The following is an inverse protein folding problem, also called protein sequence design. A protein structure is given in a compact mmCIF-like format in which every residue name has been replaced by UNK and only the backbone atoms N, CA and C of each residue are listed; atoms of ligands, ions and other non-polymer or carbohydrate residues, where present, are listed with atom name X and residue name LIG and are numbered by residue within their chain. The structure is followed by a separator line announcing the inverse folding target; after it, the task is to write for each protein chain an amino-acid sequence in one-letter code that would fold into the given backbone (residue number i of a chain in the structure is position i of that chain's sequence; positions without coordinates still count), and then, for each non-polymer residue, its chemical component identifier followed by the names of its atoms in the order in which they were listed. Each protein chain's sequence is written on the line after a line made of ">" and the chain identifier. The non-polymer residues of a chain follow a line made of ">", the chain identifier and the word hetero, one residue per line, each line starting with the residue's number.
data_IF_550944931705
#
_entry.id   IF_550944931705
#
_cell.length_a   1.000
_cell.length_b   1.000
_cell.length_c   1.000
_cell.angle_alpha   90.00
_cell.angle_beta   90.00
_cell.angle_gamma   90.00
#
_symmetry.space_group_name_H-M   'P 1'
#
loop_
_entity.id
_entity.type
_entity.pdbx_description
1 polymer ?
#
# COMPACT_ATOMS: atom_id res chain seq x y z
N UNK A 1 19.90 -26.02 -33.18
CA UNK A 1 19.46 -24.32 -32.96
C UNK A 1 18.15 -24.73 -32.22
N UNK A 2 17.97 -24.65 -30.64
CA UNK A 2 16.49 -24.07 -30.47
C UNK A 2 16.18 -22.90 -30.78
N UNK A 3 15.09 -22.64 -31.09
CA UNK A 3 14.30 -21.41 -31.79
C UNK A 3 14.05 -20.75 -30.10
N UNK A 4 13.31 -19.53 -30.42
CA UNK A 4 13.04 -19.32 -29.07
C UNK A 4 12.03 -19.15 -28.58
N UNK A 5 11.45 -19.85 -29.40
CA UNK A 5 10.15 -19.95 -29.53
C UNK A 5 9.38 -21.29 -28.97
N UNK A 6 10.67 -22.51 -28.31
CA UNK A 6 10.74 -23.37 -27.87
C UNK A 6 10.74 -23.75 -26.10
N UNK A 7 11.02 -22.35 -25.63
CA UNK A 7 10.62 -22.14 -24.04
C UNK A 7 9.96 -22.61 -23.64
N UNK A 8 9.61 -23.40 -22.48
CA UNK A 8 8.37 -23.65 -21.90
C UNK A 8 7.87 -22.66 -21.32
N UNK A 9 7.04 -21.42 -21.58
CA UNK A 9 6.80 -20.13 -20.84
C UNK A 9 5.48 -21.36 -19.56
N UNK A 10 6.28 -20.56 -17.97
CA UNK A 10 5.90 -20.91 -17.22
C UNK A 10 4.83 -19.92 -16.65
N UNK A 11 3.55 -19.98 -17.05
CA UNK A 11 1.93 -19.69 -16.80
C UNK A 11 2.06 -18.77 -15.49
N UNK A 12 1.75 -17.87 -15.04
CA UNK A 12 1.42 -17.20 -13.56
C UNK A 12 0.36 -17.90 -13.55
N UNK A 13 -0.01 -18.16 -12.00
CA UNK A 13 -0.80 -19.63 -11.74
C UNK A 13 -1.54 -18.67 -10.49
N UNK A 14 -2.83 -19.16 -9.91
CA UNK A 14 -3.45 -18.23 -9.18
C UNK A 14 -3.96 -19.60 -8.11
N UNK A 15 -3.22 -19.05 -6.74
CA UNK A 15 -3.94 -20.62 -5.78
C UNK A 15 -4.89 -19.64 -4.63
N UNK A 16 -5.58 -19.99 -3.68
CA UNK A 16 -6.35 -19.93 -2.53
C UNK A 16 -5.49 -20.42 -1.52
N UNK A 17 -5.09 -19.79 -0.57
CA UNK A 17 -4.71 -20.30 0.75
C UNK A 17 -5.58 -20.79 1.52
N UNK A 18 -5.16 -21.50 2.41
CA UNK A 18 -6.24 -22.57 3.55
C UNK A 18 -7.19 -21.15 3.85
N UNK A 19 -8.11 -21.17 4.65
CA UNK A 19 -8.73 -20.37 5.48
C UNK A 19 -8.02 -19.68 6.84
N UNK A 20 -8.09 -18.58 7.02
CA UNK A 20 -7.55 -17.94 8.26
C UNK A 20 -8.81 -17.21 8.70
N UNK A 21 -8.58 -16.41 10.36
CA UNK A 21 -9.66 -15.26 10.41
C UNK A 21 -8.83 -14.21 10.04
N UNK A 22 -10.07 -13.06 9.55
CA UNK A 22 -10.23 -12.37 9.05
C UNK A 22 -9.56 -11.15 10.13
N UNK A 23 -8.50 -10.48 9.69
CA UNK A 23 -7.81 -9.25 10.21
C UNK A 23 -8.45 -7.62 10.34
N UNK A 24 -9.19 -8.17 9.69
CA UNK A 24 -10.52 -6.80 9.93
C UNK A 24 -11.59 -6.36 10.29
N UNK A 25 -12.30 -7.65 9.99
CA UNK A 25 -13.79 -7.87 10.59
C UNK A 25 -13.94 -8.85 11.27
N UNK A 26 -13.97 -8.99 12.60
CA UNK A 26 -13.90 -9.85 13.83
C UNK A 26 -15.28 -10.89 13.45
N UNK A 27 -14.91 -12.27 14.23
CA UNK A 27 -15.73 -13.55 13.89
C UNK A 27 -15.79 -13.51 12.14
N UNK A 28 -15.39 -13.46 11.55
CA UNK A 28 -15.29 -13.56 9.89
C UNK A 28 -13.90 -14.31 9.69
N UNK A 29 -14.36 -15.38 8.07
CA UNK A 29 -13.23 -16.50 8.20
C UNK A 29 -12.45 -15.91 6.58
N UNK A 30 -11.14 -15.49 6.52
CA UNK A 30 -10.78 -14.89 5.53
C UNK A 30 -9.88 -16.30 4.63
N UNK A 31 -9.91 -15.55 3.24
CA UNK A 31 -9.33 -16.44 1.96
C UNK A 31 -8.24 -15.64 1.58
N UNK A 32 -7.39 -15.84 0.61
CA UNK A 32 -6.78 -15.40 -0.14
C UNK A 32 -6.54 -15.74 -1.27
N UNK A 33 -6.63 -15.02 -2.57
CA UNK A 33 -5.87 -15.74 -3.76
C UNK A 33 -4.46 -15.43 -4.20
N UNK A 34 -3.53 -15.97 -4.49
CA UNK A 34 -2.10 -15.59 -4.01
C UNK A 34 -1.34 -15.68 -6.16
N UNK A 35 -0.92 -15.28 -6.49
CA UNK A 35 -0.26 -15.13 -7.49
C UNK A 35 1.05 -15.50 -7.62
N UNK A 36 1.05 -16.70 -8.26
CA UNK A 36 2.57 -17.98 -8.24
C UNK A 36 3.28 -17.99 -9.29
N UNK A 37 4.40 -19.08 -9.95
CA UNK A 37 5.55 -18.35 -8.92
C UNK A 37 5.78 -16.98 -8.59
N UNK A 38 6.17 -16.04 -7.24
CA UNK A 38 6.22 -14.65 -7.05
C UNK A 38 7.62 -14.20 -8.21
N UNK A 39 8.44 -14.75 -8.68
CA UNK A 39 9.28 -14.67 -9.10
C UNK A 39 9.62 -13.79 -10.79
N UNK A 40 7.77 -14.13 -11.39
CA UNK A 40 7.11 -13.95 -12.48
C UNK A 40 6.40 -12.53 -12.62
N UNK A 41 6.23 -12.46 -11.19
CA UNK A 41 5.40 -11.16 -11.08
C UNK A 41 6.33 -9.34 -10.94
N UNK A 42 6.73 -9.37 -12.11
CA UNK A 42 7.79 -8.31 -12.48
C UNK A 42 7.14 -6.60 -12.22
N UNK A 43 6.80 -5.66 -12.50
CA UNK A 43 6.37 -4.37 -12.52
C UNK A 43 5.08 -4.35 -13.86
N UNK A 44 5.35 -4.84 -15.15
CA UNK A 44 4.31 -4.56 -16.15
C UNK A 44 3.25 -5.87 -15.10
N UNK A 45 4.01 -6.88 -15.23
CA UNK A 45 2.49 -8.11 -14.77
C UNK A 45 1.78 -7.55 -13.52
N UNK A 46 2.63 -6.80 -12.40
CA UNK A 46 2.04 -6.16 -11.04
C UNK A 46 1.21 -4.88 -11.46
N UNK A 47 1.53 -4.25 -12.55
CA UNK A 47 0.64 -3.29 -13.24
C UNK A 47 -0.61 -3.92 -13.89
N UNK A 48 -0.80 -5.09 -14.09
CA UNK A 48 -2.25 -5.77 -14.66
C UNK A 48 -2.70 -6.37 -13.41
N UNK A 49 -2.07 -6.85 -12.65
CA UNK A 49 -2.36 -7.56 -11.47
C UNK A 49 -2.96 -6.37 -10.07
N UNK A 50 -2.53 -4.89 -10.25
CA UNK A 50 -2.87 -4.19 -9.05
C UNK A 50 -4.38 -3.71 -9.68
N UNK A 51 -4.78 -3.35 -11.31
CA UNK A 51 -5.63 -2.83 -11.96
C UNK A 51 -7.24 -4.46 -11.94
N UNK A 52 -6.25 -5.33 -12.05
CA UNK A 52 -7.73 -6.50 -11.17
C UNK A 52 -8.08 -6.50 -9.69
N UNK A 53 -7.44 -6.00 -8.30
CA UNK A 53 -7.47 -5.47 -7.25
C UNK A 53 -6.61 -6.25 -6.26
N UNK A 54 -5.06 -6.90 -6.80
CA UNK A 54 -4.37 -7.83 -6.16
C UNK A 54 -3.47 -6.42 -5.27
N UNK A 55 -2.97 -6.60 -4.46
CA UNK A 55 -1.94 -6.07 -3.69
C UNK A 55 -0.74 -7.15 -3.63
N UNK A 56 -0.04 -6.41 -3.01
CA UNK A 56 1.73 -7.35 -2.39
C UNK A 56 1.97 -6.78 -0.91
N UNK A 57 2.51 -7.68 -0.28
CA UNK A 57 3.46 -7.92 0.86
C UNK A 57 5.00 -8.42 0.94
N UNK A 58 5.88 -7.57 0.99
CA UNK A 58 6.55 -8.08 0.39
C UNK A 58 7.02 -8.69 -1.11
N UNK A 59 7.42 -10.32 -1.55
CA UNK A 59 7.06 -10.76 -2.27
C UNK A 59 5.78 -11.42 -3.04
N UNK A 60 4.91 -11.08 -1.94
CA UNK A 60 4.02 -12.06 -2.16
C UNK A 60 2.82 -11.08 -2.52
N UNK A 61 2.23 -11.60 -3.69
CA UNK A 61 1.24 -10.32 -4.91
C UNK A 61 -0.18 -11.75 -4.43
N UNK A 62 -1.42 -10.56 -4.12
CA UNK A 62 -2.42 -11.21 -3.39
C UNK A 62 -3.90 -10.31 -3.12
N UNK A 63 -4.65 -10.88 -3.57
CA UNK A 63 -6.30 -10.69 -2.97
C UNK A 63 -7.16 -11.43 -2.50
N UNK A 64 -8.08 -10.34 -1.75
CA UNK A 64 -8.91 -11.22 -0.71
C UNK A 64 -10.27 -12.10 -2.10
N UNK A 65 -10.14 -13.21 -1.63
CA UNK A 65 -11.40 -14.07 -2.22
C UNK A 65 -11.55 -14.99 -1.08
N UNK A 66 -12.88 -14.42 -0.35
CA UNK A 66 -13.70 -14.89 0.91
C UNK A 66 -14.52 -15.36 0.18
N UNK A 67 -14.99 -16.88 1.26
CA UNK A 67 -15.85 -17.17 0.90
C UNK A 67 -17.43 -16.67 1.08
N UNK A 68 -18.39 -16.12 0.63
CA UNK A 68 -19.39 -15.50 1.39
C UNK A 68 -18.97 -14.02 1.51
N UNK A 69 -18.01 -13.56 1.43
CA UNK A 69 -17.69 -12.41 1.78
C UNK A 69 -16.88 -11.33 0.49
N UNK A 70 -17.33 -10.16 0.33
CA UNK A 70 -17.17 -9.01 -1.12
C UNK A 70 -16.59 -7.83 -0.39
N UNK A 71 -16.41 -7.82 1.24
CA UNK A 71 -16.64 -6.39 1.72
C UNK A 71 -15.02 -5.56 1.47
N UNK A 72 -13.65 -6.74 0.75
CA UNK A 72 -12.49 -5.82 0.71
C UNK A 72 -12.68 -5.03 -0.94
N UNK A 73 -13.00 -3.87 -0.75
CA UNK A 73 -12.74 -3.39 -2.28
C UNK A 73 -11.71 -2.48 -2.50
N UNK A 74 -11.01 -3.09 -3.24
CA UNK A 74 -9.96 -1.86 -3.98
C UNK A 74 -10.62 -0.33 -4.40
N UNK A 75 -9.21 0.13 -3.94
CA UNK A 75 -10.09 1.32 -4.04
C UNK A 75 -8.51 2.54 -4.64
N UNK A 76 -9.12 3.33 -5.18
CA UNK A 76 -7.96 4.28 -6.24
C UNK A 76 -7.93 5.74 -6.18
N UNK A 77 -7.60 6.86 -5.82
CA UNK A 77 -7.72 8.24 -6.14
C UNK A 77 -7.41 8.63 -7.15
N UNK A 78 -7.89 9.22 -7.79
CA UNK A 78 -8.25 10.18 -9.60
C UNK A 78 -7.39 11.29 -8.78
N UNK A 79 -5.93 11.61 -9.57
CA UNK A 79 -5.03 12.12 -8.56
C UNK A 79 -5.01 13.50 -9.89
N UNK A 80 -5.97 13.67 -10.61
CA UNK A 80 -5.91 15.10 -11.53
C UNK A 80 -7.27 15.47 -10.91
N UNK A 81 -8.62 15.04 -10.54
CA UNK A 81 -9.52 15.69 -10.09
C UNK A 81 -9.95 16.09 -8.50
N UNK A 82 -8.41 15.18 -7.82
CA UNK A 82 -8.38 15.62 -6.47
C UNK A 82 -8.02 17.10 -5.93
N UNK A 83 -8.82 17.30 -4.91
CA UNK A 83 -8.46 18.37 -4.38
C UNK A 83 -9.03 18.91 -2.75
N UNK A 84 -7.62 18.73 -2.14
CA UNK A 84 -7.52 18.77 -0.72
C UNK A 84 -8.50 19.90 -0.20
N UNK A 85 -9.56 19.09 0.67
CA UNK A 85 -9.98 19.90 1.34
C UNK A 85 -9.38 20.48 2.74
N UNK A 86 -9.94 21.59 3.53
CA UNK A 86 -9.93 22.47 4.37
C UNK A 86 -8.66 21.71 5.54
N UNK A 87 -9.14 20.69 5.65
CA UNK A 87 -8.25 20.04 7.27
C UNK A 87 -7.28 19.43 6.63
N UNK A 88 -6.81 18.73 5.25
CA UNK A 88 -6.20 18.18 4.23
C UNK A 88 -5.05 19.36 4.33
N UNK A 89 -5.46 20.50 3.44
CA UNK A 89 -4.87 21.91 3.95
C UNK A 89 -3.94 22.30 5.14
N UNK A 90 -4.24 21.88 5.87
CA UNK A 90 -4.02 22.31 7.14
C UNK A 90 -3.02 21.23 7.57
N UNK A 91 -2.83 20.33 6.88
CA UNK A 91 -2.28 18.88 7.69
C UNK A 91 -0.89 19.47 6.70
N UNK A 92 -0.85 19.18 4.90
CA UNK A 92 0.30 20.17 4.23
C UNK A 92 0.92 20.98 5.02
N UNK A 93 0.14 21.99 5.40
CA UNK A 93 1.25 23.16 5.73
C UNK A 93 1.42 22.60 7.42
N UNK A 94 1.01 22.30 8.01
CA UNK A 94 1.52 21.77 9.00
C UNK A 94 3.12 20.64 8.90
N UNK A 95 3.09 20.06 7.54
CA UNK A 95 4.37 19.24 7.53
C UNK A 95 5.45 19.47 6.73
N UNK A 96 5.25 20.90 6.44
CA UNK A 96 5.93 21.97 4.52
C UNK A 96 7.24 21.75 5.50
N UNK A 97 7.57 21.67 6.25
CA UNK A 97 9.16 21.41 6.79
C UNK A 97 9.72 20.21 6.62
N UNK A 98 9.05 19.19 6.38
CA UNK A 98 9.49 18.03 6.20
C UNK A 98 10.58 17.84 4.76
N UNK A 99 11.73 17.73 5.29
CA UNK A 99 12.49 17.12 3.69
C UNK A 99 12.14 15.66 3.24
N UNK A 100 11.97 15.15 1.88
CA UNK A 100 11.91 13.88 1.93
C UNK A 100 13.22 13.49 0.57
N UNK A 101 13.58 12.01 0.92
CA UNK A 101 14.46 11.69 0.38
C UNK A 101 13.86 10.46 -0.30
N UNK A 102 14.14 10.42 -1.23
CA UNK A 102 13.52 8.88 -2.51
C UNK A 102 14.32 8.25 -2.96
N UNK A 103 14.60 7.07 -2.26
CA UNK A 103 15.76 5.70 -2.67
C UNK A 103 15.09 4.21 -2.73
N UNK A 104 15.70 3.14 -3.75
CA UNK A 104 15.35 2.01 -3.86
C UNK A 104 15.46 1.36 -1.82
N UNK A 105 14.30 0.36 -1.97
CA UNK A 105 14.35 -0.38 -0.77
C UNK A 105 15.70 -0.73 -0.12
N UNK A 106 16.28 -0.31 1.19
CA UNK A 106 17.05 -1.00 1.87
C UNK A 106 16.95 -0.63 3.44
N UNK A 107 17.86 -2.03 4.05
CA UNK A 107 17.49 -2.13 5.47
C UNK A 107 18.40 -0.90 6.11
N UNK A 108 17.78 0.18 6.98
CA UNK A 108 18.14 1.23 7.60
C UNK A 108 17.76 0.97 9.19
N UNK A 109 18.91 1.21 10.10
CA UNK A 109 18.32 0.92 11.61
C UNK A 109 17.83 2.19 12.52
N UNK A 110 17.35 3.20 11.60
CA UNK A 110 17.42 4.15 12.30
C UNK A 110 15.55 4.06 11.47
N UNK A 111 15.23 3.42 10.32
CA UNK A 111 13.75 3.04 10.25
C UNK A 111 13.03 2.24 10.78
N UNK A 112 14.16 1.00 10.90
CA UNK A 112 13.73 -0.23 12.07
C UNK A 112 13.56 0.24 12.93
N UNK A 113 14.11 1.16 13.96
CA UNK A 113 13.51 1.44 15.11
C UNK A 113 12.51 1.98 15.02
N UNK A 114 12.20 3.28 14.43
CA UNK A 114 10.72 4.04 14.34
C UNK A 114 9.79 2.97 13.99
N UNK A 115 9.92 1.91 12.88
CA UNK A 115 9.15 1.04 12.69
C UNK A 115 8.31 0.23 13.98
N UNK A 116 9.40 -0.99 14.96
CA UNK A 116 9.11 -1.59 16.03
C UNK A 116 8.19 0.10 16.80
N UNK A 117 8.81 1.16 17.33
CA UNK A 117 8.31 2.23 17.90
C UNK A 117 6.60 1.93 17.59
N UNK A 118 6.52 1.98 16.09
CA UNK A 118 5.13 2.63 15.17
C UNK A 118 4.37 1.31 15.78
N UNK A 119 4.87 0.06 15.35
CA UNK A 119 4.35 -1.34 15.74
C UNK A 119 3.43 -1.49 17.18
N UNK A 120 4.85 -1.09 18.39
CA UNK A 120 4.28 -1.13 19.58
C UNK A 120 2.62 0.09 20.17
N UNK A 121 2.76 1.12 19.21
CA UNK A 121 1.88 1.81 19.69
C UNK A 121 0.69 1.45 18.83
N UNK A 122 0.68 1.16 17.62
CA UNK A 122 -0.57 1.06 16.57
C UNK A 122 -1.06 -0.57 16.77
N UNK A 123 -0.46 -1.43 16.65
CA UNK A 123 -0.70 -2.86 16.23
C UNK A 123 -0.09 -3.84 17.27
N UNK A 124 -0.28 -3.34 19.11
CA UNK A 124 -0.03 -3.83 19.89
C UNK A 124 -1.06 -5.10 19.48
N UNK A 125 -0.37 -6.42 20.00
CA UNK A 125 -1.01 -7.66 19.86
C UNK A 125 -1.09 -8.01 18.50
N UNK A 126 -0.71 -7.23 17.08
CA UNK A 126 -1.42 -7.62 15.97
C UNK A 126 -0.14 -8.50 15.08
N UNK A 127 0.40 -8.99 15.76
CA UNK A 127 1.42 -10.41 15.47
C UNK A 127 2.82 -9.64 14.36
N UNK A 128 2.54 -8.52 13.84
CA UNK A 128 3.98 -7.60 13.63
C UNK A 128 4.41 -6.84 14.80
N UNK A 129 3.94 -6.96 15.81
CA UNK A 129 4.66 -5.66 16.54
C UNK A 129 5.78 -6.56 17.44
N UNK A 130 6.41 -7.82 17.06
CA UNK A 130 7.84 -8.53 17.54
C UNK A 130 8.36 -8.77 16.14
N UNK A 131 8.12 -8.05 14.72
CA UNK A 131 8.72 -8.72 14.04
C UNK A 131 10.32 -8.27 14.41
N UNK A 132 11.16 -9.47 13.79
CA UNK A 132 12.55 -9.47 13.88
C UNK A 132 13.05 -8.05 12.56
N UNK A 133 14.49 -8.17 12.29
CA UNK A 133 15.54 -7.14 11.23
C UNK A 133 14.85 -8.47 9.73
N UNK A 134 14.85 -10.02 10.29
CA UNK A 134 14.39 -10.63 8.85
C UNK A 134 12.97 -10.12 8.78
N UNK A 135 12.40 -10.04 8.79
CA UNK A 135 11.00 -10.04 9.11
C UNK A 135 10.40 -9.03 8.25
N UNK A 136 11.17 -8.26 8.51
CA UNK A 136 10.86 -6.67 8.36
C UNK A 136 11.53 -6.20 7.00
N UNK A 137 12.79 -6.96 6.78
CA UNK A 137 13.57 -6.97 5.40
C UNK A 137 12.69 -7.42 4.20
N UNK A 138 11.95 -9.04 4.79
CA UNK A 138 11.07 -9.61 3.86
C UNK A 138 9.79 -9.02 3.80
N UNK A 139 9.16 -8.20 4.59
CA UNK A 139 8.14 -7.37 4.17
C UNK A 139 7.85 -6.28 4.02
N UNK A 140 9.42 -5.32 3.98
CA UNK A 140 9.45 -4.18 3.27
C UNK A 140 10.83 -3.66 2.10
N UNK A 141 11.60 -4.65 2.82
CA UNK A 141 12.53 -4.66 1.58
C UNK A 141 12.73 -5.42 0.13
N UNK A 142 12.05 -6.54 0.59
CA UNK A 142 12.13 -7.49 -0.14
C UNK A 142 10.97 -6.97 -1.56
N UNK A 143 11.43 -6.46 -3.13
CA UNK A 143 10.72 -6.17 -3.87
C UNK A 143 11.29 -6.71 -4.98
N UNK A 144 10.15 -7.21 -6.05
CA UNK A 144 10.68 -7.31 -7.38
C UNK A 144 9.97 -6.28 -8.62
N UNK A 145 9.48 -5.47 -8.30
CA UNK A 145 8.55 -4.28 -9.12
C UNK A 145 9.38 -2.94 -8.68
N UNK A 146 9.13 -2.30 -8.97
CA UNK A 146 9.95 -0.68 -9.23
C UNK A 146 8.84 -0.40 -8.14
N UNK A 147 9.92 -0.21 -6.63
CA UNK A 147 9.67 -0.15 -5.11
C UNK A 147 10.50 1.27 -5.08
N UNK A 148 9.87 2.45 -4.18
CA UNK A 148 10.46 3.23 -3.80
C UNK A 148 10.69 3.44 -1.70
N UNK A 149 11.45 3.96 -1.24
CA UNK A 149 11.27 3.92 0.17
C UNK A 149 11.65 5.72 -0.18
N UNK A 150 10.57 6.06 0.59
CA UNK A 150 10.30 7.64 0.89
C UNK A 150 10.84 7.82 2.56
N UNK A 151 11.64 8.63 2.82
CA UNK A 151 11.95 8.90 4.12
C UNK A 151 11.80 10.61 4.32
N UNK A 152 10.85 10.83 5.36
CA UNK A 152 10.69 12.18 6.00
C UNK A 152 11.30 12.71 6.91
N UNK A 153 11.87 13.69 6.71
CA UNK A 153 12.71 13.86 7.97
C UNK A 153 12.58 15.35 8.40
N UNK A 154 13.12 15.96 9.58
CA UNK A 154 12.66 17.11 10.30
C UNK A 154 14.21 17.10 10.93
N UNK A 155 15.04 17.74 10.15
CA UNK A 155 16.50 17.86 10.47
C UNK A 155 17.33 16.77 10.22
N UNK A 156 17.78 16.44 11.37
CA UNK A 156 18.38 15.02 11.55
C UNK A 156 17.48 13.62 11.73
N UNK A 157 16.14 13.88 12.28
CA UNK A 157 15.34 12.49 12.64
C UNK A 157 14.47 12.03 11.59
N UNK A 158 14.18 11.18 11.15
CA UNK A 158 13.13 10.37 10.56
C UNK A 158 11.89 10.65 11.37
N UNK A 159 11.20 11.26 10.66
CA UNK A 159 9.37 11.68 11.31
C UNK A 159 8.67 10.23 10.81
N UNK A 160 8.56 9.63 9.34
CA UNK A 160 8.07 8.95 8.56
C UNK A 160 8.72 8.33 7.79
N UNK A 161 8.64 7.15 7.13
CA UNK A 161 8.70 5.99 6.34
C UNK A 161 7.57 5.43 5.44
N UNK A 162 7.82 5.63 3.87
CA UNK A 162 6.33 4.97 3.41
C UNK A 162 7.39 4.45 2.05
N UNK A 163 6.47 3.38 1.89
CA UNK A 163 7.09 2.71 1.06
C UNK A 163 5.74 2.27 -0.24
N UNK A 164 6.31 2.44 -1.81
CA UNK A 164 5.42 2.88 -2.84
C UNK A 164 6.01 2.23 -3.80
N UNK A 165 4.77 1.37 -4.92
CA UNK A 165 5.45 0.98 -5.69
C UNK A 165 4.99 1.80 -6.96
N UNK A 166 5.95 2.04 -8.37
CA UNK A 166 5.29 2.65 -9.17
C UNK A 166 4.65 1.49 -10.22
N UNK A 167 3.40 2.22 -10.66
CA UNK A 167 2.84 0.91 -11.89
C UNK A 167 2.71 1.55 -13.28
N UNK A 168 1.92 1.33 -13.98
CA UNK A 168 2.12 2.13 -15.34
C UNK A 168 1.38 3.16 -15.54
N UNK A 169 0.04 2.88 -14.69
CA UNK A 169 -0.57 4.37 -14.45
C UNK A 169 -0.80 4.67 -13.08
N UNK A 170 -0.19 4.85 -12.26
CA UNK A 170 -0.06 5.47 -10.96
C UNK A 170 0.72 4.56 -9.97
N UNK A 171 0.74 5.43 -8.73
CA UNK A 171 1.58 5.02 -7.51
C UNK A 171 0.83 3.99 -6.86
N UNK A 172 0.90 2.80 -5.96
CA UNK A 172 0.50 2.21 -5.13
C UNK A 172 1.00 2.37 -3.91
N UNK A 173 0.48 2.85 -2.99
CA UNK A 173 0.80 2.93 -1.41
C UNK A 173 1.07 1.67 -0.42
N UNK A 174 2.12 1.23 -0.36
CA UNK A 174 2.06 -0.37 0.42
C UNK A 174 1.75 0.07 1.83
N UNK A 175 2.62 0.63 1.79
CA UNK A 175 3.30 0.55 3.70
C UNK A 175 3.81 2.23 4.27
N UNK A 176 3.12 2.17 5.66
CA UNK A 176 3.91 3.50 5.39
C UNK A 176 3.92 3.38 7.42
N UNK A 177 5.03 3.99 7.98
CA UNK A 177 4.93 4.20 9.48
C UNK A 177 5.23 5.22 9.87
N UNK A 178 5.50 5.56 10.94
CA UNK A 178 5.49 6.90 11.59
C UNK A 178 6.00 7.46 12.76
N UNK A 179 6.36 8.09 13.18
CA UNK A 179 6.24 8.61 15.08
C UNK A 179 5.34 8.70 15.16
N UNK A 180 5.14 7.70 16.21
CA UNK A 180 3.74 7.55 16.85
C UNK A 180 3.69 9.06 18.24
N UNK A 181 4.30 9.25 18.57
CA UNK A 181 4.38 10.55 19.54
C UNK A 181 3.85 11.92 18.95
N UNK A 182 4.04 12.00 17.64
CA UNK A 182 3.36 13.39 17.03
C UNK A 182 2.02 13.34 16.47
N UNK A 183 0.98 12.83 17.31
CA UNK A 183 -0.28 12.34 16.76
C UNK A 183 -0.79 14.06 15.22
N UNK A 184 -0.66 14.99 16.85
CA UNK A 184 -1.04 16.06 16.11
C UNK A 184 -0.49 16.87 14.25
N UNK A 185 0.06 16.03 14.00
CA UNK A 185 0.77 16.38 12.84
C UNK A 185 -0.13 15.15 11.40
N UNK A 186 -0.62 14.06 12.40
CA UNK A 186 -1.66 13.34 11.06
C UNK A 186 -0.66 12.72 10.41
N UNK A 187 0.29 12.45 10.61
CA UNK A 187 1.56 12.41 9.22
C UNK A 187 1.07 10.88 8.42
N UNK A 188 -0.21 10.15 8.60
CA UNK A 188 -0.72 8.69 7.51
C UNK A 188 -1.25 9.59 6.65
N UNK A 189 -2.15 10.69 6.89
CA UNK A 189 -2.67 12.11 6.29
C UNK A 189 -1.79 12.55 5.11
N UNK A 190 -0.87 12.86 5.80
CA UNK A 190 -0.11 13.96 5.29
C UNK A 190 0.71 12.63 4.08
N UNK A 191 1.06 11.69 4.28
CA UNK A 191 1.71 10.53 3.44
C UNK A 191 0.53 10.26 2.08
N UNK A 192 -0.75 10.22 2.60
CA UNK A 192 -1.19 10.06 0.96
C UNK A 192 -1.22 11.47 0.16
N UNK A 193 -1.43 12.52 0.80
CA UNK A 193 -1.10 13.67 0.15
C UNK A 193 -0.06 14.07 -0.47
N UNK A 194 0.77 13.57 0.16
CA UNK A 194 1.81 13.77 -0.14
C UNK A 194 2.26 13.08 -1.86
N UNK A 195 1.91 11.23 -2.13
CA UNK A 195 2.10 10.70 -2.53
C UNK A 195 0.61 11.26 -3.83
N UNK A 196 -0.39 11.68 -3.76
CA UNK A 196 -0.91 12.45 -4.41
C UNK A 196 -0.08 13.50 -5.66
N UNK A 197 -0.05 14.41 -4.82
CA UNK A 197 0.94 15.60 -5.04
C UNK A 197 2.32 15.16 -5.87
N UNK A 198 2.63 13.70 -5.32
CA UNK A 198 3.75 12.95 -6.40
C UNK A 198 3.31 12.20 -7.58
N UNK A 199 1.91 11.59 -7.63
CA UNK A 199 1.54 11.25 -8.58
C UNK A 199 1.03 12.36 -10.06
N UNK A 200 0.88 13.47 -9.37
CA UNK A 200 0.79 14.57 -9.94
C UNK A 200 1.70 15.02 -11.29
N UNK A 201 3.28 15.40 -10.35
CA UNK A 201 4.46 15.52 -10.92
C UNK A 201 4.84 15.03 -11.81
N UNK A 202 4.15 13.26 -11.72
CA UNK A 202 4.66 12.25 -13.15
C UNK A 202 3.52 12.08 -13.78
N UNK A 203 2.25 12.75 -13.64
CA UNK A 203 1.17 12.53 -15.03
C UNK A 203 0.84 11.21 -14.49
N UNK A 204 1.00 11.01 -13.13
CA UNK A 204 -0.01 9.35 -13.19
C UNK A 204 -1.37 9.79 -12.61
N UNK A 205 -2.22 9.37 -13.54
CA UNK A 205 -3.79 9.46 -13.14
C UNK A 205 -4.15 8.92 -11.77
N UNK A 206 -3.27 8.05 -10.85
CA UNK A 206 -4.45 7.04 -10.27
C UNK A 206 -2.78 7.18 -9.03
N UNK A 207 -3.82 7.00 -7.64
CA UNK A 207 -2.75 6.49 -6.19
C UNK A 207 -4.12 5.19 -5.72
N UNK A 208 -3.05 4.34 -6.01
CA UNK A 208 -3.74 2.49 -5.39
C UNK A 208 -3.79 2.84 -3.65
N UNK A 209 -4.73 2.79 -2.96
CA UNK A 209 -4.80 2.58 -1.76
C UNK A 209 -5.17 1.59 -1.19
N UNK A 210 -5.22 0.43 -1.43
CA UNK A 210 -5.31 -0.69 -1.10
C UNK A 210 -7.11 -1.02 -0.88
N UNK A 211 -7.70 -1.35 0.16
CA UNK A 211 -8.72 -1.97 0.03
C UNK A 211 -9.25 -1.00 1.34
N UNK A 212 -10.44 -0.84 1.21
CA UNK A 212 -11.33 -0.16 1.81
C UNK A 212 -12.54 -1.54 2.61
N UNK A 213 -12.71 -0.71 3.37
CA UNK A 213 -13.34 -1.80 3.94
C UNK A 213 -14.55 -0.74 5.34
N UNK A 214 -16.06 -1.08 4.82
CA UNK A 214 -16.96 -0.16 5.31
C UNK A 214 -17.11 -0.52 7.14
N UNK A 215 -16.96 -1.07 7.59
CA UNK A 215 -17.08 -1.69 8.91
C UNK A 215 -15.96 -2.09 9.74
N UNK A 216 -15.02 -1.22 8.83
CA UNK A 216 -13.19 -1.11 9.63
C UNK A 216 -12.83 0.42 9.76
N UNK A 217 -12.44 0.58 11.25
CA UNK A 217 -12.52 1.98 11.36
C UNK A 217 -10.91 1.65 11.09
N UNK A 218 -9.80 1.23 10.76
CA UNK A 218 -8.84 0.98 10.28
C UNK A 218 -8.46 1.47 8.45
N UNK A 219 -9.63 1.27 8.22
CA UNK A 219 -9.74 1.42 6.43
C UNK A 219 -10.89 2.60 6.01
N UNK A 220 -11.89 3.06 6.85
CA UNK A 220 -12.84 4.44 6.79
C UNK A 220 -12.02 5.40 5.98
N UNK A 221 -10.66 5.79 6.59
CA UNK A 221 -9.95 6.90 6.36
C UNK A 221 -9.95 7.29 4.82
N UNK A 222 -9.76 5.70 4.10
CA UNK A 222 -9.77 6.59 2.62
C UNK A 222 -10.97 7.03 1.86
N UNK A 223 -11.83 7.03 2.37
CA UNK A 223 -13.20 7.64 1.50
C UNK A 223 -13.27 9.36 1.64
N UNK A 224 -11.95 10.09 2.86
CA UNK A 224 -11.51 11.22 2.32
C UNK A 224 -11.08 11.89 1.29
N UNK A 225 -10.33 10.52 0.56
CA UNK A 225 -9.77 11.55 -1.09
C UNK A 225 -10.30 11.20 -2.10
N UNK A 226 -11.26 11.88 -2.56
CA UNK A 226 -12.25 12.46 -3.36
C UNK A 226 -11.56 13.19 -4.58
N UNK A 227 -11.50 12.80 -5.82
CA UNK A 227 -12.94 11.19 -6.12
C UNK A 227 -12.09 10.15 -6.33
N UNK A 228 -12.79 9.22 -4.94
CA UNK A 228 -12.11 8.10 -5.30
C UNK A 228 -12.81 6.98 -6.05
N UNK A 229 -12.19 5.94 -6.60
CA UNK A 229 -13.07 4.62 -7.73
C UNK A 229 -12.49 4.03 -6.67
N UNK A 230 -13.31 2.31 -6.81
CA UNK A 230 -13.83 1.45 -5.91
C UNK A 230 -13.97 0.71 -7.43
N UNK A 231 -13.21 -0.96 -6.93
CA UNK A 231 -12.96 -2.09 -8.02
C UNK A 231 -14.60 -2.70 -7.73
N UNK A 232 -15.50 -2.90 -8.20
CA UNK A 232 -17.13 -3.32 -8.58
C UNK A 232 -17.26 -3.96 -9.84
N UNK A 233 -17.42 -5.17 -9.48
CA UNK A 233 -17.81 -6.17 -10.53
C UNK A 233 -16.45 -6.32 -11.38
N UNK A 234 -15.59 -6.67 -11.37
CA UNK A 234 -14.39 -6.07 -12.28
C UNK A 234 -14.04 -4.73 -13.11
N UNK A 235 -14.91 -3.85 -12.74
CA UNK A 235 -14.88 -2.30 -13.42
C UNK A 235 -14.82 -1.41 -12.25
N UNK A 236 -13.81 -0.57 -12.53
CA UNK A 236 -13.23 0.67 -11.82
C UNK A 236 -14.20 2.09 -11.68
N UNK A 237 -15.53 1.99 -10.86
CA UNK A 237 -16.19 2.71 -10.80
C UNK A 237 -15.85 3.95 -9.84
N UNK A 238 -16.66 5.28 -9.73
CA UNK A 238 -16.54 6.04 -8.72
C UNK A 238 -17.30 5.65 -7.49
N UNK A 239 -16.70 6.02 -6.39
CA UNK A 239 -17.09 5.27 -5.50
C UNK A 239 -17.78 6.28 -4.64
N UNK A 240 -19.39 6.25 -3.92
CA UNK A 240 -20.65 7.07 -3.63
C UNK A 240 -19.76 7.66 -2.13
N UNK A 241 -19.53 8.76 -2.53
CA UNK A 241 -19.75 9.80 -1.09
C UNK A 241 -20.93 9.23 -0.01
N UNK A 242 -20.85 8.64 0.84
CA UNK A 242 -21.73 8.85 1.82
C UNK A 242 -22.38 10.35 2.71
#
# INVERSE_FOLDING_TARGET
>A
MTRLNDMPSVPLQFYLTQPYPCSYLPERIARSQVATPAHLVNSPVYSELIRAGFRRSGLFTYRPQCDGCQECVPVRVVVDEFEPNRTQRRVLKRNAALTVSVQQPYFDPEHFDLYQRYQAARHAGGGMDHDDREQYTHFLVASQVDTYLLTFREGDQVQMVSLIDRVADGFSSVYAFFNPDMPARSLGVFNVLWQIDLARQFRLPYLYLGYWIADSRKMAYKQQYQPLQGLIDANWRTYPTS
#
